data_IF_068276077046
#
_entry.id   IF_068276077046
#
_cell.length_a   1.000
_cell.length_b   1.000
_cell.length_c   1.000
_cell.angle_alpha   90.00
_cell.angle_beta   90.00
_cell.angle_gamma   90.00
#
_symmetry.space_group_name_H-M   'P 1'
#
loop_
_entity.id
_entity.type
_entity.pdbx_description
1 polymer ?
#
# COMPACT_ATOMS: atom_id res chain seq x y z
N UNK A 1 21.78 -10.93 -1.87
CA UNK A 1 20.58 -10.57 -2.13
C UNK A 1 20.69 -10.41 -3.64
N UNK A 2 19.31 -11.13 -4.15
CA UNK A 2 19.54 -10.74 -5.63
C UNK A 2 18.26 -9.68 -6.07
N UNK A 3 17.78 -8.85 -6.74
CA UNK A 3 17.38 -7.55 -6.64
C UNK A 3 16.47 -7.98 -8.18
N UNK A 4 15.01 -8.12 -8.39
CA UNK A 4 14.66 -7.88 -9.59
C UNK A 4 14.45 -6.67 -10.51
N UNK A 5 14.02 -7.25 -11.95
CA UNK A 5 13.91 -5.59 -12.58
C UNK A 5 12.88 -5.67 -12.72
N UNK A 6 12.95 -3.53 -13.08
CA UNK A 6 12.03 -2.89 -12.78
C UNK A 6 11.22 -3.25 -13.52
N UNK A 7 9.88 -3.25 -13.98
CA UNK A 7 8.99 -3.14 -14.86
C UNK A 7 7.84 -1.87 -14.86
N UNK A 8 6.99 -1.67 -16.03
CA UNK A 8 6.11 -0.89 -16.16
C UNK A 8 4.71 -1.58 -15.61
N UNK A 9 4.30 -1.16 -14.50
CA UNK A 9 2.50 -1.51 -14.17
C UNK A 9 1.58 -2.59 -15.12
N UNK A 10 1.47 -3.54 -15.40
CA UNK A 10 0.60 -3.71 -16.35
C UNK A 10 -0.92 -3.62 -16.12
N UNK A 11 -1.38 -3.07 -14.95
CA UNK A 11 -2.54 -2.43 -14.76
C UNK A 11 -2.14 -0.99 -14.00
N UNK A 12 -2.94 0.00 -14.21
CA UNK A 12 -3.38 1.24 -13.07
C UNK A 12 -5.22 1.73 -12.66
N UNK A 13 -5.05 2.24 -11.87
CA UNK A 13 -6.22 2.64 -11.35
C UNK A 13 -6.67 4.36 -10.84
N UNK A 14 -7.48 4.44 -10.57
CA UNK A 14 -7.67 5.83 -9.62
C UNK A 14 -9.35 5.54 -9.11
N UNK A 15 -8.96 4.83 -7.72
CA UNK A 15 -10.27 4.25 -6.66
C UNK A 15 -11.08 5.96 -6.26
N UNK A 16 -12.12 6.08 -6.41
CA UNK A 16 -12.94 6.92 -5.48
C UNK A 16 -12.87 6.23 -3.70
N UNK A 17 -12.56 7.02 -3.14
CA UNK A 17 -12.32 6.42 -1.94
C UNK A 17 -12.97 7.14 -0.79
N UNK A 18 -13.21 8.84 -1.26
CA UNK A 18 -13.79 9.75 -0.63
C UNK A 18 -14.89 10.84 -1.71
N UNK A 19 -15.49 11.70 -1.15
CA UNK A 19 -16.23 12.98 -2.11
C UNK A 19 -14.51 13.57 -2.27
N UNK A 20 -13.58 13.40 -1.81
CA UNK A 20 -12.52 14.25 -1.87
C UNK A 20 -11.58 13.64 -2.54
N UNK A 21 -10.91 12.58 -2.40
CA UNK A 21 -10.08 11.54 -2.49
C UNK A 21 -10.21 10.81 -3.71
N UNK A 22 -9.16 11.00 -4.51
CA UNK A 22 -9.35 9.23 -5.89
C UNK A 22 -7.85 8.74 -5.10
N UNK A 23 -7.81 7.57 -4.84
CA UNK A 23 -6.21 7.06 -4.71
C UNK A 23 -5.45 6.41 -6.33
N UNK A 24 -4.54 6.38 -6.37
CA UNK A 24 -3.95 5.73 -7.94
C UNK A 24 -3.12 4.64 -6.92
N UNK A 25 -3.64 3.43 -7.98
CA UNK A 25 -2.75 1.86 -7.52
C UNK A 25 -2.28 1.50 -9.00
N UNK A 26 -1.49 1.24 -8.84
CA UNK A 26 -0.92 0.19 -9.76
C UNK A 26 -0.38 -1.30 -9.19
N UNK A 27 -0.58 -1.80 -10.47
CA UNK A 27 -0.43 -3.54 -10.16
C UNK A 27 0.77 -4.15 -10.95
N UNK A 28 1.55 -4.59 -10.59
CA UNK A 28 2.98 -5.52 -11.14
C UNK A 28 3.14 -7.17 -10.56
N UNK A 29 3.66 -7.67 -11.72
CA UNK A 29 4.07 -8.74 -11.65
C UNK A 29 3.33 -9.95 -12.34
N UNK A 30 2.89 -10.94 -11.19
CA UNK A 30 1.90 -12.00 -11.98
C UNK A 30 0.49 -11.92 -11.47
N UNK A 31 -0.53 -11.27 -12.04
CA UNK A 31 -1.86 -11.20 -11.89
C UNK A 31 -2.41 -12.64 -11.09
N UNK A 32 -2.03 -13.48 -11.40
CA UNK A 32 -2.29 -14.93 -10.55
C UNK A 32 -1.33 -15.36 -9.84
N UNK A 33 -0.72 -14.25 -9.43
CA UNK A 33 0.52 -14.89 -8.46
C UNK A 33 -0.07 -14.35 -6.84
N UNK A 34 0.35 -14.97 -5.56
CA UNK A 34 0.40 -14.95 -4.18
C UNK A 34 0.25 -12.80 -4.13
N UNK A 35 -0.79 -12.16 -3.57
CA UNK A 35 -0.74 -10.76 -3.56
C UNK A 35 -0.34 -10.02 -2.31
N UNK A 36 0.40 -9.38 -2.75
CA UNK A 36 1.29 -8.64 -1.86
C UNK A 36 0.76 -6.99 -1.95
N UNK A 37 0.54 -6.51 -0.50
CA UNK A 37 0.56 -5.07 -0.55
C UNK A 37 1.41 -4.42 -0.25
N UNK A 38 1.85 -3.10 -0.77
CA UNK A 38 3.61 -2.47 -0.62
C UNK A 38 2.82 -1.04 -0.33
N UNK A 39 2.91 -0.69 0.94
CA UNK A 39 3.07 0.18 2.17
C UNK A 39 3.81 1.80 2.21
N UNK A 40 4.18 2.36 1.38
CA UNK A 40 4.94 3.27 1.28
C UNK A 40 4.72 3.99 2.72
N UNK A 41 6.41 5.06 2.82
CA UNK A 41 6.62 5.36 3.81
C UNK A 41 6.46 7.25 4.23
N UNK A 42 6.81 7.54 4.94
CA UNK A 42 6.77 9.32 5.27
C UNK A 42 6.67 9.78 6.56
N UNK A 43 4.93 10.30 6.35
CA UNK A 43 3.54 10.25 6.00
C UNK A 43 3.96 10.67 4.48
N UNK A 44 3.36 10.69 3.49
CA UNK A 44 3.10 11.58 1.91
C UNK A 44 4.51 11.16 1.36
N UNK A 45 5.25 10.26 1.32
CA UNK A 45 6.43 10.02 0.24
C UNK A 45 5.41 9.58 -0.86
N UNK A 46 4.70 9.08 -1.08
CA UNK A 46 4.70 8.11 -2.39
C UNK A 46 5.30 6.94 -2.74
N UNK A 47 4.64 6.44 -3.44
CA UNK A 47 5.23 4.94 -4.11
C UNK A 47 6.48 5.11 -5.41
N UNK A 48 7.62 4.21 -5.08
CA UNK A 48 8.54 4.42 -6.30
C UNK A 48 8.45 2.88 -7.07
N UNK A 49 9.23 2.92 -7.99
CA UNK A 49 9.30 2.09 -8.97
C UNK A 49 10.01 0.68 -7.92
N UNK A 50 10.97 1.45 -7.62
CA UNK A 50 12.33 0.88 -7.29
C UNK A 50 12.02 -0.22 -6.34
N UNK A 51 10.97 -0.29 -5.44
CA UNK A 51 10.63 -0.96 -4.60
C UNK A 51 9.92 -2.37 -5.36
N UNK A 52 9.54 -2.35 -6.15
CA UNK A 52 9.14 -3.61 -7.33
C UNK A 52 10.68 -4.69 -7.08
N UNK A 53 11.77 -4.31 -6.96
CA UNK A 53 12.93 -4.93 -6.69
C UNK A 53 13.15 -5.82 -5.93
N UNK A 54 12.48 -5.92 -4.67
CA UNK A 54 12.50 -6.82 -3.65
C UNK A 54 11.22 -7.70 -4.07
N UNK A 55 10.97 -7.89 -4.83
CA UNK A 55 9.40 -9.23 -4.74
C UNK A 55 9.74 -9.95 -6.25
N UNK A 56 9.66 -10.82 -6.03
CA UNK A 56 9.72 -11.59 -7.53
C UNK A 56 8.82 -11.75 -7.86
N UNK A 57 8.90 -10.81 -9.49
CA UNK A 57 7.12 -10.67 -10.49
C UNK A 57 6.84 -12.22 -11.20
N UNK A 58 7.42 -13.20 -11.35
CA UNK A 58 6.63 -14.12 -11.41
C UNK A 58 5.80 -14.85 -10.34
N UNK A 59 6.28 -14.33 -8.93
CA UNK A 59 5.29 -15.12 -7.63
C UNK A 59 4.51 -14.44 -7.02
N UNK A 60 4.64 -13.02 -7.46
CA UNK A 60 3.70 -12.24 -6.62
C UNK A 60 3.21 -11.60 -7.33
N UNK A 61 1.70 -10.75 -7.04
CA UNK A 61 1.01 -9.94 -7.26
C UNK A 61 1.38 -9.09 -6.44
N UNK A 62 2.07 -7.82 -7.23
CA UNK A 62 2.18 -6.64 -6.27
C UNK A 62 1.48 -5.50 -6.57
N UNK A 63 0.88 -5.09 -5.52
CA UNK A 63 -0.15 -4.05 -5.58
C UNK A 63 1.00 -2.43 -4.65
N UNK A 64 0.99 -2.12 -5.46
CA UNK A 64 1.47 -0.79 -5.01
C UNK A 64 0.45 0.56 -4.69
N UNK A 65 0.55 1.40 -4.25
CA UNK A 65 -0.91 2.77 -3.89
C UNK A 65 0.02 4.17 -3.53
N UNK A 66 -0.31 5.05 -3.46
CA UNK A 66 0.00 6.62 -3.55
C UNK A 66 -1.23 6.75 -2.14
N UNK A 67 -0.35 6.66 -0.86
CA UNK A 67 -1.96 7.04 -0.02
C UNK A 67 -2.67 8.54 -0.57
N UNK A 68 -3.33 8.73 0.45
CA UNK A 68 -4.48 9.96 -0.06
C UNK A 68 -3.24 11.11 0.09
N UNK A 69 -3.43 12.49 -0.66
CA UNK A 69 -2.84 13.80 -0.61
C UNK A 69 -1.56 13.39 -1.59
N UNK A 70 -0.64 12.08 -1.58
CA UNK A 70 0.39 12.01 -2.18
C UNK A 70 0.96 11.70 -3.77
N UNK A 71 1.64 11.94 -4.47
CA UNK A 71 2.28 10.91 -5.34
C UNK A 71 1.39 11.26 -6.68
N UNK A 72 0.85 10.51 -7.02
CA UNK A 72 -0.42 10.54 -8.25
C UNK A 72 -1.61 10.06 -7.86
N UNK A 73 -2.12 10.30 -6.51
CA UNK A 73 -3.10 10.41 -5.63
C UNK A 73 -4.01 11.72 -5.76
N UNK A 74 -5.35 11.97 -5.69
CA UNK A 74 -5.94 13.19 -5.96
C UNK A 74 -7.31 13.62 -5.01
N UNK A 75 -7.12 14.63 -4.64
CA UNK A 75 -6.13 15.93 -4.72
C UNK A 75 -4.69 15.59 -4.61
N UNK A 76 -3.43 16.72 -4.84
CA UNK A 76 -2.00 16.47 -3.82
C UNK A 76 -2.52 17.52 -3.27
N UNK A 77 -1.40 17.14 -2.15
CA UNK A 77 -1.19 18.01 -0.60
C UNK A 77 -2.45 17.96 0.36
N UNK A 78 -3.92 17.26 -0.15
CA UNK A 78 -5.23 17.47 0.48
C UNK A 78 -4.92 16.74 1.72
N UNK A 79 -4.93 17.54 2.41
CA UNK A 79 -5.61 16.77 4.20
C UNK A 79 -6.60 17.08 4.97
N UNK A 80 -7.53 17.16 4.38
CA UNK A 80 -8.90 16.55 4.78
C UNK A 80 -9.19 15.31 4.66
N UNK A 81 -9.77 15.02 5.48
CA UNK A 81 -10.38 13.47 5.18
C UNK A 81 -8.88 12.61 5.22
N UNK A 82 -8.08 12.49 6.10
CA UNK A 82 -6.69 11.78 5.98
C UNK A 82 -6.22 11.80 7.97
N UNK A 83 -6.70 10.83 8.26
CA UNK A 83 -6.90 10.12 9.13
C UNK A 83 -6.44 8.74 8.71
N UNK A 84 -5.56 8.21 9.92
CA UNK A 84 -5.64 6.41 10.04
C UNK A 84 -6.14 5.93 9.88
N UNK A 85 -7.76 6.22 9.96
CA UNK A 85 -8.78 5.27 9.87
C UNK A 85 -9.39 5.70 8.73
N UNK A 86 -9.17 6.76 8.13
CA UNK A 86 -9.60 6.91 6.65
C UNK A 86 -8.60 5.68 5.69
N UNK A 87 -6.95 5.83 5.92
CA UNK A 87 -6.11 5.13 5.79
C UNK A 87 -6.27 3.67 5.54
N UNK A 88 -7.08 3.13 6.47
CA UNK A 88 -7.36 2.01 7.07
C UNK A 88 -8.47 1.16 5.68
N UNK A 89 -9.70 2.21 5.68
CA UNK A 89 -10.66 2.25 5.02
C UNK A 89 -10.35 1.80 3.64
N UNK A 90 -9.15 2.83 3.01
CA UNK A 90 -8.69 2.68 1.51
C UNK A 90 -7.87 1.44 1.10
N UNK A 91 -7.62 0.75 2.40
CA UNK A 91 -7.14 -0.54 2.13
C UNK A 91 -7.77 -1.54 1.99
N UNK A 92 -9.17 -1.71 2.72
CA UNK A 92 -10.11 -2.50 2.94
C UNK A 92 -10.59 -2.17 0.99
N UNK A 93 -10.48 -0.71 1.14
CA UNK A 93 -11.61 -0.65 -0.34
C UNK A 93 -10.67 -1.38 -1.56
N UNK A 94 -9.24 -1.13 -1.44
CA UNK A 94 -8.13 -1.86 -2.48
C UNK A 94 -8.43 -3.28 -2.49
N UNK A 95 -8.68 -4.36 -1.52
CA UNK A 95 -8.81 -5.61 -1.39
C UNK A 95 -9.84 -5.94 -1.81
N UNK A 96 -11.19 -5.15 -1.70
CA UNK A 96 -12.82 -5.58 -2.21
C UNK A 96 -12.43 -5.23 -3.85
N UNK A 97 -12.26 -4.59 -4.35
CA UNK A 97 -12.08 -4.33 -5.81
C UNK A 97 -11.12 -4.92 -6.62
N UNK A 98 -10.08 -5.71 -5.56
CA UNK A 98 -9.39 -6.93 -6.19
C UNK A 98 -10.15 -8.26 -5.80
N UNK A 99 -11.43 -8.05 -4.96
CA UNK A 99 -11.44 -9.96 -4.57
C UNK A 99 -10.67 -10.77 -4.15
N UNK A 100 -9.58 -9.98 -3.02
CA UNK A 100 -9.12 -10.31 -1.96
C UNK A 100 -9.21 -10.63 -0.33
N UNK A 101 -9.32 -11.55 -0.35
CA UNK A 101 -9.56 -12.27 1.26
C UNK A 101 -8.58 -11.82 2.43
N UNK A 102 -7.52 -12.15 1.70
CA UNK A 102 -6.41 -12.05 3.13
C UNK A 102 -5.21 -11.64 1.95
N UNK A 103 -4.17 -10.80 2.84
CA UNK A 103 -2.95 -9.84 2.29
C UNK A 103 -2.03 -10.53 2.69
N UNK A 104 -0.60 -10.38 1.89
CA UNK A 104 0.80 -10.20 2.67
C UNK A 104 1.06 -8.57 2.56
N UNK A 105 1.76 -8.76 3.67
CA UNK A 105 1.56 -6.48 3.83
C UNK A 105 3.20 -6.86 3.71
N UNK A 106 3.81 -5.34 3.06
CA UNK A 106 5.02 -5.47 3.16
C UNK A 106 5.35 -3.62 3.64
N UNK A 107 5.50 -3.36 4.79
CA UNK A 107 5.47 -1.94 5.08
C UNK A 107 6.38 -1.34 5.99
N UNK A 108 7.30 -0.11 5.21
CA UNK A 108 8.87 0.68 5.35
C UNK A 108 8.23 1.78 6.13
N UNK A 109 8.97 2.09 6.79
CA UNK A 109 8.83 3.51 7.89
C UNK A 109 7.99 3.90 8.51
N UNK A 110 6.51 4.82 8.35
CA UNK A 110 5.48 4.89 8.06
C UNK A 110 4.30 3.98 7.99
N UNK A 111 5.15 3.21 6.71
CA UNK A 111 3.84 1.98 6.11
C UNK A 111 3.99 0.95 7.04
N UNK A 112 5.31 0.91 7.73
CA UNK A 112 5.46 -0.34 8.86
C UNK A 112 3.83 -0.20 10.07
N UNK A 113 4.15 1.30 10.63
CA UNK A 113 2.71 2.33 11.36
C UNK A 113 1.75 1.66 10.72
N UNK A 114 1.89 1.81 9.53
CA UNK A 114 0.33 1.72 8.74
C UNK A 114 -0.32 0.22 9.04
N UNK A 115 0.47 -0.64 8.46
CA UNK A 115 0.56 -2.09 8.33
C UNK A 115 0.13 -2.85 9.86
N UNK A 116 1.09 -2.25 11.15
CA UNK A 116 0.24 -2.99 11.58
C UNK A 116 -0.87 -2.28 12.66
N UNK A 117 -1.47 -1.07 12.21
CA UNK A 117 -2.60 -0.55 12.11
C UNK A 117 -3.80 -0.85 11.67
N UNK A 118 -3.09 -1.57 10.41
CA UNK A 118 -4.58 -2.47 9.37
C UNK A 118 -4.54 -3.81 10.10
N UNK A 119 -3.52 -4.40 10.32
CA UNK A 119 -3.49 -5.65 10.98
C UNK A 119 -4.24 -5.65 12.60
N UNK A 120 -4.32 -4.60 13.24
CA UNK A 120 -4.67 -5.38 14.65
C UNK A 120 -6.51 -4.86 14.67
N UNK A 121 -6.54 -3.89 13.45
CA UNK A 121 -8.13 -3.52 13.28
C UNK A 121 -8.71 -4.59 12.03
N UNK A 122 -7.91 -5.44 11.26
CA UNK A 122 -8.50 -6.82 10.23
C UNK A 122 -7.99 -7.72 9.96
N UNK A 123 -7.41 -7.98 11.31
CA UNK A 123 -6.74 -9.42 11.76
C UNK A 123 -6.94 -10.58 10.54
N UNK A 124 -8.07 -10.55 10.65
CA UNK A 124 -8.27 -12.14 9.62
C UNK A 124 -8.27 -11.69 8.04
N UNK A 125 -7.79 -10.69 8.18
CA UNK A 125 -7.29 -10.26 6.21
C UNK A 125 -6.14 -9.94 6.11
N UNK A 126 -5.43 -10.26 7.06
CA UNK A 126 -3.88 -9.99 7.05
C UNK A 126 -3.06 -11.88 6.99
N UNK A 127 -2.12 -11.78 6.21
CA UNK A 127 -1.64 -13.73 5.58
C UNK A 127 -0.39 -13.74 6.27
N UNK A 128 0.36 -12.05 6.12
CA UNK A 128 1.66 -12.40 6.60
C UNK A 128 1.79 -10.34 7.02
N UNK A 129 2.92 -10.26 7.87
CA UNK A 129 3.45 -8.57 7.66
C UNK A 129 4.83 -8.84 7.86
N UNK A 130 5.57 -7.96 6.59
CA UNK A 130 7.10 -8.18 6.67
C UNK A 130 7.18 -6.50 6.63
N UNK A 131 7.67 -5.64 8.17
CA UNK A 131 8.23 -4.50 8.23
C UNK A 131 9.83 -4.02 7.93
N UNK A 132 9.94 -3.23 7.55
CA UNK A 132 11.42 -2.38 7.39
C UNK A 132 11.55 -1.36 8.24
N UNK A 133 12.00 -1.05 9.01
CA UNK A 133 12.55 0.76 9.51
C UNK A 133 11.16 0.63 10.24
N UNK A 134 11.32 -0.33 11.42
CA UNK A 134 9.75 0.09 12.08
C UNK A 134 9.49 1.57 13.10
N UNK A 135 8.22 2.14 12.71
CA UNK A 135 8.54 3.23 13.26
C UNK A 135 6.98 3.27 14.42
N UNK A 136 7.83 3.69 15.81
CA UNK A 136 6.45 3.90 16.68
C UNK A 136 6.47 4.97 17.40
N UNK A 137 7.30 5.99 16.83
CA UNK A 137 7.40 7.06 17.95
C UNK A 137 6.43 8.10 17.74
N UNK A 138 5.84 8.60 16.76
CA UNK A 138 4.55 8.93 17.46
C UNK A 138 3.71 8.71 18.54
N UNK A 139 3.65 7.90 18.84
CA UNK A 139 3.57 7.94 20.51
C UNK A 139 3.40 9.09 21.40
N UNK A 140 4.73 9.58 21.18
CA UNK A 140 5.16 10.53 22.18
C UNK A 140 5.26 12.31 21.54
N UNK A 141 4.39 11.98 20.58
CA UNK A 141 3.88 13.34 20.13
C UNK A 141 2.61 14.07 20.56
#
# INVERSE_FOLDING_TARGET
MQFYKISKPFKTHLFKVSDIHKIYVEEYGNPHGIPMLFLHGGPGAGTSPIFQKFFDPKKYHLIMFDQRGCGKSKPYGETREHTTSDLISDINLILENFSIDKINIYGGSWGSTLALLYAENNPERVATLTLRGVFLSLIHI
#
